data_IF_716525107727
#
_entry.id   IF_716525107727
#
_cell.length_a   1.000
_cell.length_b   1.000
_cell.length_c   1.000
_cell.angle_alpha   90.00
_cell.angle_beta   90.00
_cell.angle_gamma   90.00
#
_symmetry.space_group_name_H-M   'P 1'
#
loop_
_entity.id
_entity.type
_entity.pdbx_description
1 polymer ?
#
# COMPACT_ATOMS: atom_id res chain seq x y z
N UNK A 1 7.13 -15.81 -8.78
CA UNK A 1 6.86 -14.29 -9.14
C UNK A 1 6.12 -13.14 -7.94
N UNK A 2 6.95 -11.89 -8.00
CA UNK A 2 6.93 -11.12 -7.08
C UNK A 2 5.69 -10.78 -7.41
N UNK A 3 4.38 -10.07 -7.25
CA UNK A 3 3.26 -9.80 -7.46
C UNK A 3 3.54 -8.15 -7.45
N UNK A 4 2.89 -7.48 -8.02
CA UNK A 4 2.84 -6.24 -7.64
C UNK A 4 2.04 -5.74 -5.78
N UNK A 5 1.01 -6.69 -5.64
CA UNK A 5 0.20 -6.76 -4.58
C UNK A 5 1.13 -6.88 -3.69
N UNK A 6 1.74 -8.64 -3.40
CA UNK A 6 2.50 -8.85 -2.90
C UNK A 6 3.64 -7.76 -2.42
N UNK A 7 4.28 -6.85 -3.16
CA UNK A 7 5.39 -5.53 -3.24
C UNK A 7 4.60 -4.36 -2.53
N UNK A 8 3.33 -4.31 -2.96
CA UNK A 8 2.46 -3.07 -2.13
C UNK A 8 2.21 -3.25 -0.55
N UNK A 9 1.71 -4.68 -0.49
CA UNK A 9 0.97 -4.78 0.73
C UNK A 9 2.42 -4.94 1.85
N UNK A 10 3.76 -5.59 1.05
CA UNK A 10 5.27 -5.66 2.12
C UNK A 10 5.63 -3.84 1.76
N UNK A 11 5.21 -3.22 1.17
CA UNK A 11 5.62 -1.45 1.05
C UNK A 11 4.93 -1.08 2.25
N UNK A 12 3.96 -1.11 2.14
CA UNK A 12 2.87 -0.84 3.14
C UNK A 12 2.68 -0.87 4.41
N UNK A 13 3.24 -1.96 4.96
CA UNK A 13 3.46 -2.92 6.37
C UNK A 13 4.99 -1.73 6.48
N UNK A 14 5.89 -1.86 5.91
CA UNK A 14 7.07 -0.72 5.47
C UNK A 14 6.80 0.23 6.78
N UNK A 15 5.55 0.76 5.97
CA UNK A 15 5.59 2.82 6.01
C UNK A 15 4.63 2.32 7.40
N UNK A 16 4.20 1.69 8.08
CA UNK A 16 3.41 1.96 9.31
C UNK A 16 1.69 1.46 8.63
N UNK A 17 1.35 0.84 7.48
CA UNK A 17 0.02 0.95 7.53
C UNK A 17 -0.46 -0.78 6.97
N UNK A 18 -1.03 -1.44 7.55
CA UNK A 18 -1.44 -2.50 7.63
C UNK A 18 -2.60 -2.98 6.80
N UNK A 19 -2.08 -3.48 6.04
CA UNK A 19 -3.32 -4.12 4.70
C UNK A 19 -3.63 -5.43 3.88
N UNK A 20 -4.75 -6.14 3.95
CA UNK A 20 -4.91 -7.11 3.34
C UNK A 20 -5.10 -6.94 2.29
N UNK A 21 -4.78 -8.59 1.51
CA UNK A 21 -5.38 -8.97 0.10
C UNK A 21 -6.61 -9.55 -0.22
N UNK A 22 -7.08 -8.59 -0.84
CA UNK A 22 -8.83 -9.46 -0.99
C UNK A 22 -8.29 -9.90 -2.71
N UNK A 23 -9.10 -11.10 -2.94
CA UNK A 23 -8.70 -11.72 -4.67
C UNK A 23 -7.59 -11.08 -5.06
N UNK A 24 -7.84 -10.88 -6.68
CA UNK A 24 -6.63 -10.67 -7.41
C UNK A 24 -5.50 -9.54 -7.61
N UNK A 25 -6.77 -8.34 -7.34
CA UNK A 25 -6.11 -6.63 -7.46
C UNK A 25 -6.83 -5.89 -6.10
N UNK A 26 -7.90 -6.52 -5.08
CA UNK A 26 -8.35 -5.76 -4.13
C UNK A 26 -7.65 -5.61 -2.93
N UNK A 27 -7.62 -4.87 -2.08
CA UNK A 27 -6.74 -4.70 -1.30
C UNK A 27 -8.26 -4.11 0.03
N UNK A 28 -7.87 -4.42 1.07
CA UNK A 28 -9.04 -4.58 2.22
C UNK A 28 -8.08 -3.28 3.39
N UNK A 29 -8.75 -2.40 3.47
CA UNK A 29 -8.42 -1.50 4.75
C UNK A 29 -9.87 -1.43 6.07
N UNK A 30 -9.13 -1.61 7.41
CA UNK A 30 -10.36 -2.33 8.29
C UNK A 30 -9.89 -1.33 9.42
N UNK A 31 -9.73 -0.22 9.35
CA UNK A 31 -9.92 1.13 10.38
C UNK A 31 -10.65 0.69 11.90
N UNK A 32 -10.40 0.85 13.11
CA UNK A 32 -11.22 0.86 14.42
C UNK A 32 -12.26 2.00 14.07
N UNK A 33 -13.36 1.73 14.58
CA UNK A 33 -14.56 2.58 14.19
C UNK A 33 -14.49 4.07 15.13
N UNK A 34 -13.28 3.89 15.95
CA UNK A 34 -12.67 4.92 17.48
C UNK A 34 -11.99 5.67 16.39
N UNK A 35 -11.13 5.38 15.03
CA UNK A 35 -10.37 6.37 14.30
C UNK A 35 -10.55 7.61 14.17
N UNK A 36 -9.86 8.86 14.12
CA UNK A 36 -10.17 10.03 14.04
C UNK A 36 -9.28 10.61 12.60
N UNK A 37 -10.47 11.30 12.29
CA UNK A 37 -10.42 11.81 10.32
C UNK A 37 -9.19 12.17 10.36
N UNK A 38 -7.97 12.49 11.07
CA UNK A 38 -6.24 12.89 10.72
C UNK A 38 -5.87 11.90 11.00
N UNK A 39 -5.92 10.26 11.53
CA UNK A 39 -5.32 9.30 11.54
C UNK A 39 -6.22 8.26 9.95
N UNK A 40 -7.08 8.96 9.74
CA UNK A 40 -8.02 8.38 8.26
C UNK A 40 -6.57 8.98 7.07
N UNK A 41 -6.37 10.49 7.14
CA UNK A 41 -5.87 11.24 6.54
C UNK A 41 -4.20 10.78 6.02
N UNK A 42 -3.43 10.22 7.77
CA UNK A 42 -2.13 9.77 7.55
C UNK A 42 -2.46 8.51 7.02
N UNK A 43 -2.99 7.54 7.16
CA UNK A 43 -3.24 6.12 6.47
C UNK A 43 -3.75 6.23 5.32
N UNK A 44 -4.20 6.72 4.50
CA UNK A 44 -4.25 7.52 3.09
C UNK A 44 -3.27 8.02 2.58
N UNK A 45 -2.51 9.08 3.14
CA UNK A 45 -1.11 9.77 2.38
C UNK A 45 -0.21 8.77 2.23
N UNK A 46 0.14 7.44 3.60
CA UNK A 46 0.89 6.63 3.52
C UNK A 46 0.94 5.58 2.47
N UNK A 47 -0.38 5.29 2.49
CA UNK A 47 -1.16 4.46 0.93
C UNK A 47 -0.78 5.26 -0.18
N UNK A 48 -0.99 6.18 -0.61
CA UNK A 48 -0.19 6.78 -1.78
C UNK A 48 1.03 6.80 -1.71
N UNK A 49 2.09 7.05 -0.62
CA UNK A 49 3.40 6.98 -1.02
C UNK A 49 3.87 5.69 -1.19
N UNK A 50 2.97 4.57 -0.32
CA UNK A 50 3.53 2.98 -0.98
C UNK A 50 3.42 2.56 -2.33
N UNK A 51 2.06 3.46 -3.10
CA UNK A 51 1.78 3.04 -4.61
C UNK A 51 2.63 3.54 -5.55
N UNK A 52 3.24 4.68 -5.00
CA UNK A 52 3.92 5.42 -5.66
C UNK A 52 5.60 4.82 -5.44
N UNK A 53 5.80 4.81 -4.71
CA UNK A 53 7.42 3.62 -4.21
C UNK A 53 7.31 2.34 -5.10
N UNK A 54 6.04 1.53 -5.15
CA UNK A 54 6.21 0.43 -6.14
C UNK A 54 6.53 1.07 -7.12
N UNK A 55 5.57 1.58 -8.03
CA UNK A 55 5.24 2.22 -9.33
C UNK A 55 6.61 2.62 -9.47
N UNK A 56 7.67 3.45 -9.05
CA UNK A 56 9.24 3.73 -9.00
C UNK A 56 9.91 2.81 -9.24
N UNK A 57 9.47 1.36 -8.80
CA UNK A 57 10.55 0.14 -7.94
C UNK A 57 10.17 -0.40 -9.42
N UNK A 58 9.07 -0.37 -9.71
CA UNK A 58 8.87 -1.11 -11.22
C UNK A 58 9.39 -0.72 -12.56
N UNK A 59 8.72 1.04 -12.57
CA UNK A 59 9.09 1.85 -13.85
C UNK A 59 11.33 1.87 -13.64
N UNK A 60 11.74 1.46 -12.91
CA UNK A 60 13.05 1.06 -12.88
C UNK A 60 13.51 -0.34 -13.70
N UNK A 61 12.29 -1.15 -14.20
CA UNK A 61 12.86 -2.26 -14.46
C UNK A 61 12.55 -2.48 -16.23
N UNK A 62 12.26 -1.78 -16.76
CA UNK A 62 11.88 -1.02 -17.64
C UNK A 62 12.54 -0.88 -18.65
N UNK A 63 13.71 0.36 -18.05
CA UNK A 63 14.68 0.79 -18.71
C UNK A 63 16.48 -0.01 -18.69
N UNK A 64 15.98 -1.55 -19.32
CA UNK A 64 17.11 -2.05 -19.44
C UNK A 64 16.92 -3.09 -20.92
#
# INVERSE_FOLDING_TARGET
QKTVMASLIATARENGLLVLRSGANVIRIAPPLVISESEIDEGCDILAKSIETVRQTEKGAFHE
#
